data_IF_745296372135
#
_entry.id   IF_745296372135
#
_cell.length_a   1.000
_cell.length_b   1.000
_cell.length_c   1.000
_cell.angle_alpha   90.00
_cell.angle_beta   90.00
_cell.angle_gamma   90.00
#
_symmetry.space_group_name_H-M   'P 1'
#
loop_
_entity.id
_entity.type
_entity.pdbx_description
1 polymer ?
#
# COMPACT_ATOMS: atom_id res chain seq x y z
N UNK A 1 1.71 -22.77 -6.13
CA UNK A 1 1.20 -21.65 -5.46
C UNK A 1 1.30 -21.54 -4.03
N UNK A 2 1.35 -22.94 -3.23
CA UNK A 2 1.14 -22.88 -1.70
C UNK A 2 3.07 -22.04 -1.61
N UNK A 3 4.35 -22.55 -2.50
CA UNK A 3 5.64 -22.33 -1.99
C UNK A 3 5.90 -21.04 -1.79
N UNK A 4 5.20 -19.94 -2.78
CA UNK A 4 6.14 -18.74 -2.55
C UNK A 4 5.30 -18.13 -0.85
N UNK A 5 4.49 -18.18 -0.25
CA UNK A 5 3.72 -17.73 0.70
C UNK A 5 3.64 -18.29 1.96
N UNK A 6 4.00 -19.59 1.62
CA UNK A 6 4.61 -20.49 3.42
C UNK A 6 6.33 -20.77 3.25
N UNK A 7 6.38 -20.12 2.12
CA UNK A 7 8.12 -19.94 2.41
C UNK A 7 9.32 -18.63 2.52
N UNK A 8 8.40 -17.28 2.02
CA UNK A 8 8.73 -16.34 2.17
C UNK A 8 8.17 -15.01 3.15
N UNK A 9 6.52 -15.76 3.27
CA UNK A 9 5.83 -14.36 4.04
C UNK A 9 5.90 -14.76 5.49
N UNK A 10 6.84 -15.13 5.89
CA UNK A 10 6.79 -15.45 7.51
C UNK A 10 6.37 -14.29 8.78
N UNK A 11 7.20 -13.04 8.34
CA UNK A 11 7.51 -12.63 8.92
C UNK A 11 6.19 -11.22 8.32
N UNK A 12 5.50 -11.14 7.64
CA UNK A 12 4.24 -10.45 6.95
C UNK A 12 3.18 -11.47 7.64
N UNK A 13 2.98 -12.46 7.36
CA UNK A 13 2.19 -13.14 7.62
C UNK A 13 1.98 -12.91 9.54
N UNK A 14 2.93 -13.06 10.26
CA UNK A 14 3.17 -13.17 11.61
C UNK A 14 2.78 -11.73 11.90
N UNK A 15 3.21 -10.24 11.18
CA UNK A 15 2.88 -9.36 11.90
C UNK A 15 0.93 -8.99 11.89
N UNK A 16 1.23 -9.65 10.65
CA UNK A 16 -0.66 -9.42 10.41
C UNK A 16 -1.69 -11.27 11.17
N UNK A 17 -1.24 -11.42 12.15
CA UNK A 17 -1.96 -12.62 12.42
C UNK A 17 -2.91 -12.36 13.21
N UNK A 18 -4.42 -12.83 12.41
CA UNK A 18 -5.70 -12.51 13.54
C UNK A 18 -6.29 -10.99 12.51
N UNK A 19 -5.31 -9.85 11.99
CA UNK A 19 -5.97 -8.94 11.03
C UNK A 19 -6.32 -10.03 9.53
N UNK A 20 -5.23 -10.26 9.02
CA UNK A 20 -5.73 -10.71 7.92
C UNK A 20 -6.32 -11.62 7.73
N UNK A 21 -7.21 -12.32 7.24
CA UNK A 21 -8.12 -13.17 6.34
C UNK A 21 -7.53 -14.73 6.24
N UNK A 22 -8.00 -15.77 6.68
CA UNK A 22 -7.23 -17.67 6.67
C UNK A 22 -7.66 -17.67 5.28
N UNK A 23 -8.56 -17.49 4.66
CA UNK A 23 -9.24 -17.88 3.26
C UNK A 23 -9.42 -16.55 2.87
N UNK A 24 -9.03 -16.49 1.61
CA UNK A 24 -9.27 -15.27 0.48
C UNK A 24 -7.96 -14.60 -0.10
N UNK A 25 -6.86 -14.88 0.03
CA UNK A 25 -5.83 -13.90 -0.69
C UNK A 25 -5.77 -14.36 -1.79
N UNK A 26 -4.85 -14.08 -2.92
CA UNK A 26 -5.23 -13.73 -4.37
C UNK A 26 -3.81 -13.22 -4.90
N UNK A 27 -3.64 -13.91 -5.84
CA UNK A 27 -1.89 -13.61 -6.17
C UNK A 27 -2.12 -13.32 -7.57
N UNK A 28 -1.58 -12.18 -8.01
CA UNK A 28 -1.47 -11.96 -9.13
C UNK A 28 -0.68 -11.88 -10.03
N UNK A 29 0.56 -13.01 -9.50
CA UNK A 29 1.44 -12.84 -11.18
C UNK A 29 0.92 -13.71 -11.93
N UNK A 30 1.62 -13.33 -13.09
CA UNK A 30 1.19 -13.77 -14.92
C UNK A 30 0.59 -15.25 -14.61
N UNK A 31 1.51 -16.42 -14.09
CA UNK A 31 1.20 -17.60 -13.92
C UNK A 31 0.00 -18.09 -12.95
N UNK A 32 -0.36 -17.00 -12.02
CA UNK A 32 -2.09 -17.80 -11.27
C UNK A 32 -2.62 -16.73 -12.10
N UNK A 33 -2.41 -15.62 -12.76
CA UNK A 33 -3.76 -14.99 -14.05
C UNK A 33 -4.26 -15.76 -15.18
N UNK A 34 -3.01 -16.24 -15.41
CA UNK A 34 -2.99 -17.49 -16.91
C UNK A 34 -3.95 -18.72 -16.34
N UNK A 35 -3.27 -19.37 -15.07
CA UNK A 35 -4.02 -20.54 -14.54
C UNK A 35 -5.63 -20.46 -14.31
N UNK A 36 -6.07 -18.88 -14.00
CA UNK A 36 -7.65 -18.39 -13.51
C UNK A 36 -8.12 -18.01 -15.07
N UNK A 37 -7.67 -18.15 -16.29
CA UNK A 37 -8.33 -17.63 -17.63
C UNK A 37 -8.01 -15.97 -17.35
N UNK A 38 -7.23 -15.17 -16.75
CA UNK A 38 -7.12 -14.07 -16.95
C UNK A 38 -6.44 -13.29 -17.65
N UNK A 39 -5.24 -14.24 -18.02
CA UNK A 39 -4.39 -13.63 -18.73
C UNK A 39 -4.90 -12.87 -20.00
N UNK A 40 -4.49 -11.50 -20.04
CA UNK A 40 -4.64 -10.42 -20.87
C UNK A 40 -6.04 -9.97 -20.50
N UNK A 41 -6.69 -9.60 -19.32
CA UNK A 41 -7.52 -9.24 -18.73
C UNK A 41 -6.74 -7.87 -18.17
N UNK A 42 -6.73 -6.68 -19.32
CA UNK A 42 -6.12 -5.14 -18.82
C UNK A 42 -7.47 -4.48 -17.66
N UNK A 43 -7.88 -5.28 -16.63
CA UNK A 43 -8.42 -3.72 -15.69
C UNK A 43 -7.36 -3.35 -15.48
N UNK A 44 -7.44 -1.89 -15.57
CA UNK A 44 -6.12 -0.84 -15.16
C UNK A 44 -5.92 -0.70 -13.73
N UNK A 45 -6.68 -1.15 -13.35
CA UNK A 45 -6.57 -1.66 -11.46
C UNK A 45 -6.11 -2.80 -10.98
N UNK A 46 -5.91 -3.50 -11.92
CA UNK A 46 -4.95 -4.93 -11.71
C UNK A 46 -3.86 -4.94 -11.19
N UNK A 47 -3.43 -5.26 -10.08
CA UNK A 47 -1.96 -5.25 -9.49
C UNK A 47 -1.11 -6.49 -9.44
N UNK A 48 -0.46 -6.33 -11.39
CA UNK A 48 0.15 -7.61 -11.47
C UNK A 48 1.34 -7.82 -11.12
N UNK A 49 2.06 -9.10 -10.34
CA UNK A 49 2.74 -9.62 -9.71
C UNK A 49 2.49 -9.15 -8.28
N UNK A 50 1.44 -8.82 -7.95
CA UNK A 50 1.16 -8.42 -5.95
C UNK A 50 0.39 -9.56 -5.74
N UNK A 51 0.56 -9.59 -4.60
CA UNK A 51 -0.24 -10.66 -3.37
C UNK A 51 -1.50 -9.68 -2.63
N UNK A 52 -2.54 -10.30 -2.98
CA UNK A 52 -3.60 -9.64 -2.48
C UNK A 52 -3.52 -10.69 -1.34
N UNK A 53 -4.10 -9.53 0.51
CA UNK A 53 -3.92 -10.58 1.55
C UNK A 53 -5.40 -9.81 1.82
N UNK A 54 -6.95 -10.28 2.13
CA UNK A 54 -7.80 -9.70 2.63
C UNK A 54 -7.89 -9.85 4.35
N UNK A 55 -8.18 -8.47 4.46
CA UNK A 55 -8.14 -8.05 6.29
C UNK A 55 -10.08 -8.36 6.61
N UNK A 56 -9.58 -8.31 7.86
CA UNK A 56 -11.01 -7.84 8.25
C UNK A 56 -11.43 -6.29 8.27
N UNK A 57 -12.42 -6.13 7.64
CA UNK A 57 -12.92 -5.06 7.00
C UNK A 57 -13.68 -3.92 8.11
N UNK A 58 -12.92 -2.93 8.94
CA UNK A 58 -13.70 -1.67 9.40
C UNK A 58 -14.46 -1.30 8.33
N UNK A 59 -15.98 -1.22 8.87
CA UNK A 59 -16.83 -0.37 7.97
C UNK A 59 -17.11 1.15 8.90
N UNK A 60 -17.68 2.02 8.33
CA UNK A 60 -18.19 3.30 9.15
C UNK A 60 -19.98 2.74 9.65
N UNK A 61 -19.93 3.31 10.39
CA UNK A 61 -21.39 3.18 11.16
C UNK A 61 -22.50 3.57 10.17
N UNK A 62 -23.46 2.80 10.22
CA UNK A 62 -24.47 2.55 8.92
C UNK A 62 -24.50 2.42 7.44
N UNK A 63 -22.82 1.91 7.34
CA UNK A 63 -22.65 1.52 6.11
C UNK A 63 -22.18 -0.33 5.64
N UNK A 64 -22.56 -0.27 4.69
CA UNK A 64 -22.14 -2.16 4.18
C UNK A 64 -20.98 -2.15 3.48
N UNK A 65 -20.26 -2.90 3.41
CA UNK A 65 -19.25 -3.51 2.53
C UNK A 65 -19.30 -3.55 1.27
N UNK A 66 -20.84 -4.26 1.12
CA UNK A 66 -21.69 -4.30 -0.27
C UNK A 66 -21.52 -3.30 -0.57
N UNK A 67 -22.40 -2.06 0.15
CA UNK A 67 -22.30 -0.64 -0.49
C UNK A 67 -20.85 0.15 -0.84
N UNK A 68 -20.43 -0.10 -0.01
CA UNK A 68 -19.03 0.60 -0.12
C UNK A 68 -18.35 -0.03 -1.53
N UNK A 69 -18.49 -1.30 -1.31
CA UNK A 69 -17.75 -2.17 -2.66
C UNK A 69 -19.01 -1.27 -3.94
N UNK A 70 -19.59 -1.08 -4.28
CA UNK A 70 -20.30 -0.68 -5.90
C UNK A 70 -19.90 0.57 -5.62
N UNK A 71 -20.17 1.25 -4.82
CA UNK A 71 -20.50 3.00 -4.62
C UNK A 71 -19.53 3.77 -4.64
N UNK A 72 -18.13 3.02 -3.86
CA UNK A 72 -16.88 4.09 -3.19
C UNK A 72 -16.06 3.60 -4.90
N UNK A 73 -15.06 4.38 -5.18
CA UNK A 73 -13.78 4.38 -5.94
C UNK A 73 -13.29 3.40 -4.86
N UNK A 74 -12.67 2.42 -6.02
CA UNK A 74 -11.22 1.72 -5.74
C UNK A 74 -10.37 2.65 -5.89
N UNK A 75 -9.05 2.73 -4.57
CA UNK A 75 -7.70 3.66 -5.05
C UNK A 75 -6.88 2.58 -4.24
N UNK A 76 -5.46 3.23 -3.96
CA UNK A 76 -4.36 2.70 -3.40
C UNK A 76 -4.02 3.24 -2.25
N UNK A 77 -3.10 3.50 -1.09
CA UNK A 77 -2.15 4.19 -0.35
C UNK A 77 -1.03 3.23 -0.30
N UNK A 78 0.10 4.03 -0.54
CA UNK A 78 1.16 3.09 -0.26
C UNK A 78 1.63 3.53 1.19
N UNK A 79 2.50 2.17 2.11
CA UNK A 79 2.49 2.55 3.55
C UNK A 79 3.87 1.65 4.08
N UNK A 80 4.66 1.55 5.09
CA UNK A 80 5.40 0.64 5.74
C UNK A 80 4.81 -0.63 6.00
N UNK A 81 5.53 -1.89 5.78
CA UNK A 81 5.46 -2.49 7.02
C UNK A 81 4.92 -2.42 8.23
N UNK A 82 5.77 -1.98 9.03
CA UNK A 82 5.45 -1.65 10.58
C UNK A 82 4.44 -1.33 10.56
N UNK A 83 3.46 -0.11 9.66
CA UNK A 83 2.66 0.36 10.38
C UNK A 83 1.21 -0.14 9.46
N UNK A 84 1.46 -1.43 9.27
CA UNK A 84 0.04 -1.94 8.85
C UNK A 84 -0.75 -2.86 10.13
N UNK A 85 -0.23 -2.77 11.04
CA UNK A 85 -0.85 -3.44 12.47
C UNK A 85 -1.85 -2.44 12.93
N UNK A 86 -1.02 -0.98 13.16
CA UNK A 86 -1.57 0.02 13.41
C UNK A 86 -2.80 0.37 12.80
N UNK A 87 -3.06 0.46 11.59
CA UNK A 87 -3.77 0.56 10.07
C UNK A 87 -4.65 -0.04 10.35
N UNK A 88 -4.31 -1.62 10.01
CA UNK A 88 -5.70 -2.42 10.24
C UNK A 88 -6.53 -2.69 11.42
N UNK A 89 -5.95 -1.96 12.70
CA UNK A 89 -6.58 -2.14 13.63
C UNK A 89 -7.81 -0.99 13.88
N UNK A 90 -6.83 0.71 13.28
CA UNK A 90 -7.30 2.09 13.28
C UNK A 90 -7.95 2.90 11.77
N UNK A 91 -7.94 1.74 11.38
CA UNK A 91 -8.00 2.34 10.06
C UNK A 91 -6.85 3.38 9.56
N UNK A 92 -6.98 3.86 8.53
CA UNK A 92 -5.99 5.44 7.96
C UNK A 92 -6.45 6.31 8.73
N UNK A 93 -5.37 7.11 9.02
CA UNK A 93 -5.41 8.08 10.19
C UNK A 93 -4.52 9.29 9.40
N UNK A 94 -4.79 10.69 9.65
CA UNK A 94 -4.19 11.66 9.51
C UNK A 94 -2.60 11.78 10.19
N UNK A 95 -1.89 12.78 9.38
CA UNK A 95 -0.46 12.94 10.57
C UNK A 95 -0.95 14.46 11.91
N UNK A 96 -0.18 13.65 12.38
CA UNK A 96 -1.07 14.72 13.99
C UNK A 96 -2.18 13.22 14.65
N UNK A 97 -3.01 12.29 14.42
CA UNK A 97 -3.25 11.31 15.23
C UNK A 97 -2.44 10.54 15.93
N UNK A 98 -2.56 9.51 16.70
CA UNK A 98 -2.14 8.85 17.39
C UNK A 98 -2.15 7.21 17.07
N UNK A 99 -1.00 6.14 16.89
CA UNK A 99 -0.88 5.06 16.36
C UNK A 99 -1.49 4.08 17.13
N UNK A 100 -1.60 2.81 16.68
CA UNK A 100 -2.20 1.62 18.01
C UNK A 100 -0.97 1.45 19.49
N UNK A 101 0.12 2.09 19.57
CA UNK A 101 0.79 1.69 20.68
C UNK A 101 1.20 3.74 21.35
N UNK A 102 0.69 4.44 20.71
CA UNK A 102 0.23 5.81 21.33
C UNK A 102 1.12 6.83 20.75
N UNK A 103 2.02 6.47 19.54
CA UNK A 103 3.61 7.41 18.99
C UNK A 103 2.23 8.18 18.17
N UNK A 104 2.14 9.78 18.21
CA UNK A 104 1.79 10.80 16.82
C UNK A 104 2.34 10.27 15.72
N UNK A 105 1.41 10.37 14.84
CA UNK A 105 1.89 10.05 13.29
C UNK A 105 2.21 11.38 12.79
N UNK A 106 3.48 11.51 12.32
CA UNK A 106 4.26 12.29 11.57
C UNK A 106 4.30 12.31 10.46
N UNK A 107 4.31 13.17 9.47
CA UNK A 107 4.37 13.04 7.89
C UNK A 107 6.10 12.67 8.23
N UNK A 108 6.07 11.67 6.73
CA UNK A 108 7.31 11.49 6.53
C UNK A 108 8.84 12.20 6.39
N UNK A 109 9.89 12.15 6.83
CA UNK A 109 10.87 13.17 6.30
C UNK A 109 11.23 13.84 5.24
N UNK A 110 10.58 13.06 4.05
CA UNK A 110 11.15 12.98 2.58
C UNK A 110 9.61 13.61 2.06
N UNK A 111 8.57 13.64 3.37
CA UNK A 111 7.26 14.93 2.16
C UNK A 111 7.37 16.13 2.28
N UNK A 112 7.12 17.06 2.10
CA UNK A 112 7.20 18.29 1.97
C UNK A 112 6.42 18.37 3.46
N UNK A 113 7.43 18.90 4.51
CA UNK A 113 7.19 19.23 5.95
C UNK A 113 6.42 20.90 5.58
N UNK A 114 5.42 20.47 7.18
CA UNK A 114 4.88 21.49 6.96
C UNK A 114 5.01 23.19 6.87
N UNK A 115 6.78 23.63 7.58
CA UNK A 115 6.99 24.15 7.36
C UNK A 115 8.15 24.79 6.20
N UNK A 116 8.06 23.92 5.10
CA UNK A 116 8.65 23.98 3.70
C UNK A 116 6.96 23.79 2.33
N UNK A 117 5.79 24.09 3.53
CA UNK A 117 4.77 23.50 2.37
C UNK A 117 4.39 24.95 1.52
N UNK A 118 4.22 24.39 0.54
CA UNK A 118 3.76 26.00 -0.60
C UNK A 118 2.61 26.50 0.57
N UNK A 119 2.31 27.74 0.35
CA UNK A 119 0.69 28.58 1.40
C UNK A 119 -0.33 27.89 0.96
N UNK A 120 -0.99 26.95 1.61
CA UNK A 120 -2.08 26.43 1.56
C UNK A 120 -2.35 24.91 1.10
N UNK A 121 -0.83 24.18 1.09
CA UNK A 121 -0.60 22.65 0.66
C UNK A 121 -0.93 22.20 2.64
N UNK A 122 -1.99 21.71 2.56
CA UNK A 122 -2.10 20.68 3.74
C UNK A 122 -1.27 19.88 3.90
N UNK A 123 -0.38 19.14 4.57
CA UNK A 123 0.40 18.33 4.69
C UNK A 123 -0.35 16.98 5.59
N UNK A 124 -1.14 17.49 6.30
CA UNK A 124 -1.56 16.52 7.06
C UNK A 124 -2.86 15.66 6.75
N UNK A 125 -2.88 14.95 5.28
CA UNK A 125 -3.31 14.77 4.77
C UNK A 125 -3.71 13.06 4.60
N UNK A 126 -4.41 12.42 4.38
CA UNK A 126 -4.29 10.60 3.54
C UNK A 126 -4.27 10.91 2.36
N UNK A 127 -3.11 10.59 2.17
CA UNK A 127 -2.85 10.44 0.72
C UNK A 127 -2.87 9.44 0.00
N UNK A 128 -3.60 9.06 -1.33
CA UNK A 128 -4.27 7.99 -2.12
C UNK A 128 -3.53 8.39 -3.86
N UNK A 129 -3.95 6.99 -4.18
CA UNK A 129 -4.26 7.10 -5.82
C UNK A 129 -4.88 6.05 -6.65
N UNK A 130 -5.43 6.27 -7.44
CA UNK A 130 -6.24 5.57 -8.51
C UNK A 130 -5.05 4.27 -8.88
N UNK A 131 -4.03 4.39 -9.04
CA UNK A 131 -2.80 3.99 -9.48
C UNK A 131 -1.84 3.19 -8.32
N UNK A 132 -2.40 2.22 -8.64
CA UNK A 132 -1.20 0.70 -8.04
C UNK A 132 0.59 1.52 -8.34
N UNK A 133 0.41 1.41 -9.40
CA UNK A 133 1.89 1.84 -9.68
C UNK A 133 2.76 2.97 -9.31
N UNK A 134 1.82 4.51 -9.04
CA UNK A 134 1.88 5.78 -8.34
C UNK A 134 1.84 5.24 -6.89
N UNK A 135 0.99 4.78 -6.13
CA UNK A 135 1.30 4.37 -4.60
C UNK A 135 1.88 3.07 -3.98
N UNK A 136 2.71 2.79 -4.92
CA UNK A 136 4.34 2.18 -4.41
C UNK A 136 5.49 2.53 -5.41
N UNK A 137 5.47 4.05 -5.37
CA UNK A 137 6.70 4.28 -5.45
C UNK A 137 7.48 4.48 -4.26
N UNK A 138 8.65 4.78 -4.24
CA UNK A 138 9.37 4.61 -2.73
C UNK A 138 8.73 6.07 -1.76
N UNK A 139 8.70 6.97 -2.62
CA UNK A 139 8.03 8.43 -1.71
C UNK A 139 6.41 7.65 -0.83
N UNK A 140 6.03 6.92 -1.20
CA UNK A 140 4.91 6.49 -0.17
C UNK A 140 4.96 4.84 -0.17
N UNK A 141 5.95 4.20 -0.89
CA UNK A 141 5.92 2.90 0.11
C UNK A 141 6.93 2.25 -0.02
N UNK A 142 7.82 2.70 1.25
CA UNK A 142 9.10 2.51 1.61
C UNK A 142 9.89 0.70 1.39
N UNK A 143 10.37 0.22 0.77
CA UNK A 143 10.86 -0.55 0.77
C UNK A 143 11.34 -1.37 1.92
N UNK A 144 11.06 -2.82 2.07
CA UNK A 144 10.96 -3.75 3.36
C UNK A 144 12.30 -4.60 2.31
N UNK A 145 13.54 -4.69 2.71
CA UNK A 145 14.39 -5.51 2.65
C UNK A 145 14.44 -7.13 3.65
N UNK A 146 13.82 -8.00 2.36
CA UNK A 146 13.57 -9.58 3.60
C UNK A 146 14.55 -10.53 3.05
N UNK A 147 15.86 -10.93 3.41
CA UNK A 147 16.21 -11.96 3.45
C UNK A 147 15.37 -13.55 3.41
N UNK A 148 15.59 -14.54 2.38
CA UNK A 148 14.85 -15.55 2.21
C UNK A 148 15.90 -16.49 3.60
N UNK A 149 15.46 -16.88 3.83
CA UNK A 149 16.26 -18.03 4.78
C UNK A 149 16.20 -19.66 4.19
N UNK A 150 15.02 -19.67 3.05
CA UNK A 150 14.44 -20.82 2.18
C UNK A 150 15.72 -20.80 1.10
N UNK A 151 15.43 -19.49 0.06
CA UNK A 151 16.37 -19.64 -1.14
C UNK A 151 17.55 -18.39 -0.89
N UNK A 152 18.31 -17.99 -0.06
CA UNK A 152 19.39 -16.77 0.38
C UNK A 152 19.21 -15.51 -0.57
N UNK A 153 18.29 -15.41 -1.54
CA UNK A 153 17.43 -14.05 -2.05
C UNK A 153 17.08 -13.13 -1.02
N UNK A 154 17.54 -11.98 -1.53
CA UNK A 154 17.15 -11.34 -0.70
C UNK A 154 15.66 -10.19 -1.86
N UNK A 155 14.44 -9.75 -1.02
CA UNK A 155 13.53 -9.14 -1.77
C UNK A 155 13.64 -7.96 -1.34
N UNK A 156 13.40 -7.23 -2.35
CA UNK A 156 12.68 -6.03 -2.07
C UNK A 156 11.10 -5.97 -1.67
N UNK A 157 10.55 -5.64 -0.66
CA UNK A 157 9.52 -5.99 -0.55
C UNK A 157 8.37 -4.61 -0.65
N UNK A 158 7.30 -4.57 -1.20
CA UNK A 158 6.52 -2.93 -0.95
C UNK A 158 4.93 -3.87 -0.70
N UNK A 159 4.37 -2.60 -0.14
CA UNK A 159 3.29 -3.02 0.75
C UNK A 159 2.39 -1.32 0.36
N UNK A 160 0.69 -2.19 -0.65
CA UNK A 160 0.66 -1.20 -0.36
C UNK A 160 -0.87 -1.47 -0.24
N UNK A 161 -1.96 -0.30 0.90
CA UNK A 161 -3.07 -0.92 0.89
C UNK A 161 -4.14 -0.91 -0.50
N UNK A 162 -5.14 -2.07 -0.72
CA UNK A 162 -6.16 -2.01 -1.46
C UNK A 162 -7.23 -0.68 -0.15
N UNK A 163 -7.85 0.19 -0.77
CA UNK A 163 -8.52 0.88 -0.55
C UNK A 163 -9.96 1.70 -1.24
N UNK A 164 -11.43 1.82 -1.02
CA UNK A 164 -12.18 2.41 -1.23
C UNK A 164 -12.72 3.90 -0.80
N UNK A 165 -12.38 4.72 -1.36
CA UNK A 165 -12.83 6.17 -1.16
C UNK A 165 -14.15 6.71 -1.55
N UNK A 166 -14.79 7.53 -0.82
CA UNK A 166 -16.33 8.15 -0.88
C UNK A 166 -16.18 8.90 -2.43
N UNK A 167 -16.63 9.22 -3.06
CA UNK A 167 -16.16 10.09 -3.99
C UNK A 167 -16.88 10.93 -3.53
N UNK A 168 -16.65 12.21 -4.16
CA UNK A 168 -16.52 13.59 -3.63
C UNK A 168 -15.65 14.33 -1.97
N UNK A 169 -15.21 13.14 -1.63
CA UNK A 169 -14.52 13.07 -0.04
C UNK A 169 -12.91 13.67 -0.33
N UNK A 170 -12.85 13.57 -1.30
CA UNK A 170 -10.92 13.73 -1.42
C UNK A 170 -10.51 15.20 -3.33
N UNK A 171 -9.59 15.69 -2.80
CA UNK A 171 -9.00 16.54 -3.52
C UNK A 171 -8.18 15.34 -4.66
N UNK A 172 -8.02 16.22 -5.82
CA UNK A 172 -7.44 15.75 -7.42
C UNK A 172 -6.26 16.27 -7.34
N UNK A 173 -5.24 16.28 -7.32
CA UNK A 173 -3.91 16.90 -7.60
C UNK A 173 -3.46 16.38 -8.57
N UNK A 174 -2.09 16.96 -9.55
CA UNK A 174 -0.72 16.41 -9.90
C UNK A 174 0.07 15.60 -9.29
N UNK A 175 0.70 14.89 -10.02
CA UNK A 175 1.60 14.12 -9.53
C UNK A 175 2.96 15.05 -9.32
N UNK A 176 3.15 14.70 -7.45
CA UNK A 176 4.20 15.04 -7.01
C UNK A 176 5.56 13.62 -6.54
N UNK A 177 5.26 13.03 -7.38
CA UNK A 177 6.37 11.87 -7.54
C UNK A 177 7.23 11.57 -8.74
N UNK A 178 6.62 12.14 -9.51
CA UNK A 178 7.56 12.36 -11.02
C UNK A 178 6.60 12.62 -12.28
N UNK A 179 6.91 12.04 -13.46
CA UNK A 179 6.07 12.43 -14.63
C UNK A 179 6.09 10.81 -15.27
N UNK A 180 4.77 10.61 -16.03
CA UNK A 180 4.55 8.94 -16.54
C UNK A 180 4.94 7.86 -16.11
N UNK A 181 4.56 7.89 -14.25
CA UNK A 181 4.88 6.71 -13.66
C UNK A 181 3.54 5.54 -13.93
N UNK A 182 2.60 6.02 -14.34
CA UNK A 182 1.55 4.86 -14.89
C UNK A 182 0.76 5.24 -16.34
N UNK A 183 1.10 4.67 -16.93
CA UNK A 183 1.16 5.05 -18.28
C UNK A 183 -0.87 4.93 -18.59
N UNK A 184 -1.50 4.74 -17.55
CA UNK A 184 -3.18 4.73 -17.50
C UNK A 184 -3.93 5.69 -17.12
N UNK A 185 -2.48 6.57 -16.34
CA UNK A 185 -3.19 7.33 -15.61
C UNK A 185 -2.59 8.98 -15.58
N UNK A 186 -3.60 9.79 -15.91
CA UNK A 186 -3.14 11.24 -16.20
C UNK A 186 -2.29 11.73 -15.00
N UNK A 187 -0.79 12.07 -14.90
CA UNK A 187 0.16 12.78 -14.09
C UNK A 187 -0.76 13.77 -13.10
N UNK A 188 -1.47 14.60 -13.91
CA UNK A 188 -2.47 15.83 -13.68
C UNK A 188 -3.99 15.28 -12.88
N UNK A 189 -3.87 14.60 -12.40
CA UNK A 189 -5.29 13.49 -11.60
C UNK A 189 -4.45 12.39 -11.11
N UNK A 190 -3.77 11.70 -10.63
CA UNK A 190 -2.90 10.64 -10.30
C UNK A 190 -2.71 10.91 -8.45
N UNK A 191 -2.95 11.96 -8.22
CA UNK A 191 -2.33 12.17 -7.11
C UNK A 191 -4.15 12.94 -6.21
N UNK A 192 -4.79 11.59 -5.62
CA UNK A 192 -5.53 12.30 -4.27
C UNK A 192 -5.48 12.08 -2.91
N UNK A 193 -5.96 12.99 -2.42
CA UNK A 193 -5.69 13.82 -1.02
C UNK A 193 -7.34 13.79 -0.28
N UNK A 194 -7.31 13.05 1.06
CA UNK A 194 -8.57 13.37 1.92
C UNK A 194 -7.89 13.87 3.52
N UNK A 195 -8.88 14.60 4.31
CA UNK A 195 -8.90 14.85 5.60
C UNK A 195 -9.91 14.03 6.21
N UNK A 196 -10.84 13.07 5.64
CA UNK A 196 -12.23 12.68 5.94
C UNK A 196 -11.86 10.94 6.09
N UNK A 197 -10.96 10.61 7.45
CA UNK A 197 -10.63 9.67 7.54
C UNK A 197 -11.94 8.36 7.53
N UNK A 198 -12.83 8.43 7.71
CA UNK A 198 -14.14 8.08 7.68
C UNK A 198 -14.51 7.67 5.78
N UNK A 199 -14.32 8.21 5.29
CA UNK A 199 -14.83 8.23 3.76
C UNK A 199 -13.77 7.14 3.28
N UNK A 200 -13.01 6.67 3.86
CA UNK A 200 -11.79 5.80 3.57
C UNK A 200 -11.60 4.43 4.08
N UNK A 201 -12.09 2.99 3.94
CA UNK A 201 -12.21 1.75 3.49
C UNK A 201 -11.00 0.84 3.38
N UNK A 202 -10.05 0.29 4.62
CA UNK A 202 -9.28 -0.74 4.25
C UNK A 202 -9.81 -1.82 3.75
N UNK A 203 -9.77 -2.58 2.15
CA UNK A 203 -10.53 -3.82 1.92
C UNK A 203 -9.39 -5.15 1.95
N UNK A 204 -8.27 -4.68 2.13
CA UNK A 204 -7.00 -5.95 1.81
C UNK A 204 -5.71 -4.82 1.97
N UNK A 205 -4.50 -5.80 2.09
CA UNK A 205 -3.44 -5.48 1.88
C UNK A 205 -2.79 -6.17 0.62
N UNK A 206 -2.22 -5.40 -0.38
CA UNK A 206 -1.78 -5.92 -1.48
C UNK A 206 0.07 -5.78 -1.33
N UNK A 207 0.80 -6.88 -1.49
CA UNK A 207 2.09 -7.53 -1.22
C UNK A 207 2.88 -7.41 -2.58
N UNK A 208 4.20 -6.57 -2.77
CA UNK A 208 4.53 -7.36 -4.24
C UNK A 208 6.38 -7.63 -3.45
N UNK A 209 6.47 -8.83 -4.05
CA UNK A 209 8.42 -9.22 -3.88
C UNK A 209 8.89 -9.15 -5.13
N UNK A 210 10.01 -8.57 -5.18
CA UNK A 210 10.96 -8.28 -6.10
C UNK A 210 12.34 -8.80 -5.76
N UNK A 211 12.66 -9.69 -6.58
CA UNK A 211 13.96 -10.13 -6.31
C UNK A 211 15.51 -8.98 -6.17
N UNK A 212 16.12 -8.87 -5.15
CA UNK A 212 16.70 -7.92 -4.97
C UNK A 212 18.61 -8.61 -5.30
N UNK A 213 19.10 -8.37 -6.06
CA UNK A 213 20.63 -8.81 -6.06
C UNK A 213 21.37 -7.43 -5.70
N UNK A 214 22.05 -7.06 -4.54
CA UNK A 214 23.19 -6.73 -5.06
C UNK A 214 23.94 -6.29 -5.63
N UNK A 215 24.65 -5.74 -6.29
CA UNK A 215 25.66 -5.38 -7.51
C UNK A 215 26.66 -4.64 -6.93
N UNK A 216 27.59 -5.47 -6.29
CA UNK A 216 29.13 -4.77 -6.12
C UNK A 216 29.10 -4.59 -4.16
N UNK A 217 30.56 -5.14 -3.90
CA UNK A 217 30.72 -4.51 -2.79
C UNK A 217 31.22 -2.74 -2.63
N UNK A 218 29.91 -2.33 -2.30
CA UNK A 218 30.62 -0.83 -1.90
C UNK A 218 30.81 -1.04 -0.59
N UNK A 219 32.14 -1.05 0.02
CA UNK A 219 32.69 -1.16 1.42
C UNK A 219 32.24 0.27 1.99
N UNK A 220 31.73 0.44 3.19
CA UNK A 220 31.23 1.05 3.80
C UNK A 220 29.70 1.39 4.54
N UNK A 221 28.71 0.73 3.64
CA UNK A 221 27.23 0.98 4.09
C UNK A 221 26.53 -0.41 5.01
N UNK A 222 27.05 0.00 6.65
CA UNK A 222 26.22 -0.65 7.45
C UNK A 222 25.04 -0.20 7.10
N UNK A 223 24.61 -1.67 6.94
CA UNK A 223 23.33 -2.21 6.93
C UNK A 223 22.65 -2.15 8.38
N UNK A 224 22.23 -0.99 8.70
CA UNK A 224 21.41 -1.18 9.83
C UNK A 224 20.34 -2.06 10.30
N UNK A 225 20.63 -3.12 11.26
CA UNK A 225 19.64 -3.85 11.96
C UNK A 225 18.87 -3.28 12.39
N UNK A 226 17.78 -2.83 12.02
CA UNK A 226 16.69 -2.71 13.30
C UNK A 226 15.34 -3.73 13.17
#
# INVERSE_FOLDING_TARGET
>A
MHHMLRSYGMRIIILLNGLIKRDGHVCYCQGCQTYLGRAGFTNYNYPEDWYLFRVNVSVPPGRSIAEIANKWKLCFHGTEINRLESILRLSLRTPGDNDLYGNVINTLPWHIQTDNAPDGFDTERIFLSPSIRYASCDTYSLPYFYKSQRSRWTYRVKVVLMVHIRPGSYDVSPSTAGSNIDPNYPDATIEWATNETESVVVMGVLVKFERYQCIGHLEGFHCAMF
#
